data_IF_691843167891
#
_entry.id   IF_691843167891
#
_cell.length_a   1.000
_cell.length_b   1.000
_cell.length_c   1.000
_cell.angle_alpha   90.00
_cell.angle_beta   90.00
_cell.angle_gamma   90.00
#
_symmetry.space_group_name_H-M   'P 1'
#
loop_
_entity.id
_entity.type
_entity.pdbx_description
1 polymer ?
#
# COMPACT_ATOMS: atom_id res chain seq x y z
N UNK A 1 20.11 -14.09 0.19
CA UNK A 1 19.38 -14.58 -0.91
C UNK A 1 18.38 -13.82 -1.73
N UNK A 2 18.85 -13.54 -2.83
CA UNK A 2 17.98 -12.45 -3.71
C UNK A 2 15.97 -13.13 -3.76
N UNK A 3 15.44 -13.09 -2.75
CA UNK A 3 13.97 -13.84 -3.66
C UNK A 3 13.28 -13.23 -4.20
N UNK A 4 13.26 -14.03 -6.00
CA UNK A 4 12.53 -13.29 -6.58
C UNK A 4 10.76 -13.28 -6.08
N UNK A 5 10.51 -12.15 -6.83
CA UNK A 5 8.71 -12.15 -6.50
C UNK A 5 7.98 -13.38 -7.30
N UNK A 6 7.38 -13.64 -6.87
CA UNK A 6 6.79 -14.51 -7.30
C UNK A 6 5.61 -14.28 -7.61
N UNK A 7 4.96 -14.64 -9.13
CA UNK A 7 4.20 -14.48 -9.90
C UNK A 7 2.89 -14.20 -9.48
N UNK A 8 1.60 -13.39 -9.42
CA UNK A 8 0.78 -14.02 -8.18
C UNK A 8 0.98 -13.48 -6.31
N UNK A 9 2.00 -12.74 -6.58
CA UNK A 9 2.43 -12.02 -5.13
C UNK A 9 1.73 -10.51 -5.10
N UNK A 10 0.96 -9.96 -4.01
CA UNK A 10 0.57 -8.87 -4.01
C UNK A 10 1.32 -7.79 -4.35
N UNK A 11 1.03 -7.28 -5.34
CA UNK A 11 1.90 -6.14 -6.07
C UNK A 11 2.10 -4.52 -4.83
N UNK A 12 1.33 -4.88 -4.09
CA UNK A 12 1.91 -4.00 -2.56
C UNK A 12 1.80 -4.83 -1.22
N UNK A 13 1.80 -3.52 -0.34
CA UNK A 13 1.65 -4.26 1.47
C UNK A 13 0.30 -3.40 1.70
N UNK A 14 -0.27 -3.45 2.70
CA UNK A 14 -0.99 -3.20 3.32
C UNK A 14 -1.40 -3.67 4.50
N UNK A 15 -0.90 -2.63 5.60
CA UNK A 15 -1.06 -2.88 7.19
C UNK A 15 -1.76 -2.10 8.01
N UNK A 16 -2.36 -3.22 8.75
CA UNK A 16 -3.58 -2.33 9.52
C UNK A 16 -2.56 -1.96 10.83
N UNK A 17 -1.71 -0.58 11.10
CA UNK A 17 -0.76 -0.55 12.31
C UNK A 17 -1.67 -0.42 13.95
N UNK A 18 -3.02 0.46 13.73
CA UNK A 18 -4.02 0.20 15.05
C UNK A 18 -4.06 -1.21 15.74
N UNK A 19 -3.92 -2.73 14.96
CA UNK A 19 -4.12 -3.74 15.45
C UNK A 19 -3.21 -4.80 15.21
N UNK A 20 -2.14 -4.54 14.37
CA UNK A 20 -0.81 -4.93 14.03
C UNK A 20 0.29 -4.27 13.54
N UNK A 21 0.78 -3.67 15.02
CA UNK A 21 2.10 -2.77 14.88
C UNK A 21 3.07 -3.56 14.17
N UNK A 22 3.30 -4.35 14.18
CA UNK A 22 4.64 -5.49 13.72
C UNK A 22 4.31 -5.68 12.70
N UNK A 23 3.26 -5.27 11.97
CA UNK A 23 3.51 -5.54 9.99
C UNK A 23 3.64 -6.80 9.52
N UNK A 24 2.81 -7.76 10.54
CA UNK A 24 2.93 -9.17 10.49
C UNK A 24 2.22 -9.44 8.95
N UNK A 25 0.71 -9.04 9.33
CA UNK A 25 -0.09 -9.57 8.39
C UNK A 25 -0.62 -8.62 7.08
N UNK A 26 -0.17 -9.08 5.73
CA UNK A 26 -0.27 -8.33 4.86
C UNK A 26 -2.05 -8.49 4.31
N UNK A 27 -2.77 -7.25 4.33
CA UNK A 27 -3.96 -7.09 3.81
C UNK A 27 -4.26 -6.73 2.67
N UNK A 28 -3.37 -6.75 1.57
CA UNK A 28 -3.45 -5.98 0.11
C UNK A 28 -4.34 -6.89 -0.65
N UNK A 29 -4.69 -8.07 -0.47
CA UNK A 29 -5.04 -9.36 -1.33
C UNK A 29 -6.79 -9.30 -0.44
N UNK A 30 -6.96 -9.08 0.69
CA UNK A 30 -8.05 -9.08 1.61
C UNK A 30 -8.87 -7.61 1.29
N UNK A 31 -8.09 -6.62 1.10
CA UNK A 31 -8.87 -5.98 1.60
C UNK A 31 -8.55 -4.34 -0.09
N UNK A 32 -8.84 -4.57 -0.57
CA UNK A 32 -8.33 -4.01 -1.90
C UNK A 32 -9.50 -2.49 -2.25
N UNK A 33 -10.55 -2.55 -1.18
CA UNK A 33 -11.44 -0.83 -0.75
C UNK A 33 -10.50 -0.02 -0.24
N UNK A 34 -9.56 -0.51 0.72
CA UNK A 34 -9.18 0.59 1.62
C UNK A 34 -7.49 0.56 0.44
N UNK A 35 -6.93 -0.12 -0.31
CA UNK A 35 -6.06 0.15 -1.26
C UNK A 35 -6.60 1.02 -1.72
N UNK A 36 -7.47 1.36 -2.74
CA UNK A 36 -7.94 1.72 -3.53
C UNK A 36 -8.23 3.25 -2.95
N UNK A 37 -8.42 3.51 -1.80
CA UNK A 37 -8.59 4.88 -1.15
C UNK A 37 -7.51 4.89 -1.00
N UNK A 38 -6.46 4.60 -0.16
CA UNK A 38 -4.90 5.03 0.22
C UNK A 38 -4.51 5.55 -1.35
N UNK A 39 -4.81 4.68 -2.20
CA UNK A 39 -3.86 5.04 -3.72
C UNK A 39 -4.37 6.58 -4.21
N UNK A 40 -5.80 6.66 -4.17
CA UNK A 40 -6.75 7.73 -4.26
C UNK A 40 -5.66 9.01 -3.72
N UNK A 41 -5.56 8.94 -2.10
CA UNK A 41 -4.96 9.81 -1.48
C UNK A 41 -4.11 10.23 -1.75
N UNK A 42 -2.85 9.03 -2.21
CA UNK A 42 -1.36 9.07 -2.65
C UNK A 42 -1.54 10.18 -3.19
N UNK A 43 -2.22 9.68 -4.85
CA UNK A 43 -2.72 10.72 -5.89
C UNK A 43 -2.38 11.91 -5.61
N UNK A 44 -3.74 12.38 -4.83
CA UNK A 44 -3.85 13.98 -4.28
C UNK A 44 -2.40 14.46 -4.15
N UNK A 45 -2.40 13.88 -2.91
CA UNK A 45 -1.00 14.22 -2.46
C UNK A 45 0.29 14.45 -3.29
N UNK A 46 0.44 13.60 -4.08
CA UNK A 46 0.84 13.53 -5.44
C UNK A 46 0.97 14.98 -6.50
N UNK A 47 -0.09 15.33 -6.88
CA UNK A 47 -0.55 16.47 -8.33
C UNK A 47 -0.29 17.56 -6.24
N UNK A 48 -0.72 17.73 -5.63
CA UNK A 48 -0.55 18.78 -4.87
C UNK A 48 0.88 19.19 -4.26
N UNK A 49 2.13 18.31 -4.36
CA UNK A 49 3.06 18.24 -4.32
C UNK A 49 3.91 18.86 -5.45
N UNK A 50 3.86 18.76 -6.51
CA UNK A 50 3.39 18.99 -7.86
C UNK A 50 3.80 20.49 -8.10
N UNK A 51 2.70 21.74 -7.40
CA UNK A 51 2.37 23.06 -7.02
C UNK A 51 3.57 23.52 -6.54
N UNK A 52 4.95 23.47 -6.49
CA UNK A 52 6.13 24.10 -6.11
C UNK A 52 6.39 24.91 -7.59
N UNK A 53 6.21 26.32 -7.65
CA UNK A 53 6.45 26.88 -8.39
C UNK A 53 8.15 27.47 -8.35
#
# INVERSE_FOLDING_TARGET
>A
AYIKPQPGGPKGQLYHLGNDLAETRNLYQEKPDIVKSLQSKLAQILNQTKTRP
#
